data_IF_868722174957
#
_entry.id   IF_868722174957
#
_cell.length_a   1.000
_cell.length_b   1.000
_cell.length_c   1.000
_cell.angle_alpha   90.00
_cell.angle_beta   90.00
_cell.angle_gamma   90.00
#
_symmetry.space_group_name_H-M   'P 1'
#
loop_
_entity.id
_entity.type
_entity.pdbx_description
1 polymer ?
#
# COMPACT_ATOMS: atom_id res chain seq x y z
N UNK A 1 -0.17 -34.37 -2.14
CA UNK A 1 -0.13 -33.47 -2.84
C UNK A 1 0.86 -32.12 -1.51
N UNK A 2 1.13 -32.46 -0.08
CA UNK A 2 1.86 -31.60 0.14
C UNK A 2 0.97 -31.13 1.51
N UNK A 3 -0.35 -30.54 0.37
CA UNK A 3 -1.48 -29.35 0.97
C UNK A 3 -2.41 -30.36 1.86
N UNK A 4 -2.69 -30.09 2.89
CA UNK A 4 -3.70 -30.40 4.37
C UNK A 4 -5.11 -29.35 3.93
N UNK A 5 -6.43 -30.03 4.11
CA UNK A 5 -7.55 -29.23 4.31
C UNK A 5 -8.35 -29.54 5.62
N UNK A 6 -9.03 -28.61 5.62
CA UNK A 6 -9.96 -29.06 6.76
C UNK A 6 -10.85 -30.41 6.32
N UNK A 7 -10.35 -30.98 7.82
CA UNK A 7 -10.71 -32.63 7.64
C UNK A 7 -9.84 -33.75 7.58
N UNK A 8 -8.46 -32.80 7.45
CA UNK A 8 -7.27 -33.81 7.94
C UNK A 8 -7.13 -33.69 9.12
N UNK A 9 -6.29 -35.21 9.16
CA UNK A 9 -5.49 -34.59 11.22
C UNK A 9 -4.43 -33.80 11.01
N UNK A 10 -4.81 -33.40 12.68
CA UNK A 10 -4.32 -31.47 13.03
C UNK A 10 -4.26 -30.33 11.89
N UNK A 11 -5.24 -30.12 11.66
CA UNK A 11 -6.09 -29.16 11.05
C UNK A 11 -7.66 -28.97 11.50
N UNK A 12 -7.31 -27.86 11.87
CA UNK A 12 -8.83 -26.93 12.64
C UNK A 12 -9.89 -27.00 11.54
N UNK A 13 -10.96 -27.28 12.52
CA UNK A 13 -12.30 -26.27 11.47
C UNK A 13 -12.35 -25.19 11.42
N UNK A 14 -11.92 -24.15 11.88
CA UNK A 14 -11.65 -22.94 11.51
C UNK A 14 -10.10 -22.49 11.49
N UNK A 15 -10.04 -20.96 10.85
CA UNK A 15 -8.88 -20.36 10.47
C UNK A 15 -8.49 -19.36 11.58
N UNK A 16 -9.84 -18.74 12.14
CA UNK A 16 -9.85 -17.93 13.50
C UNK A 16 -10.05 -18.59 14.28
N UNK A 17 -9.59 -19.23 15.17
CA UNK A 17 -10.01 -19.45 16.84
C UNK A 17 -10.38 -18.29 17.30
N UNK A 18 -11.47 -18.48 18.28
CA UNK A 18 -11.44 -17.69 19.49
C UNK A 18 -11.08 -17.68 20.54
N UNK A 19 -10.02 -16.53 20.96
CA UNK A 19 -8.71 -16.48 21.63
C UNK A 19 -9.47 -15.44 23.03
N UNK A 20 -9.44 -16.41 24.55
CA UNK A 20 -10.11 -15.14 25.45
C UNK A 20 -8.91 -14.72 26.47
N UNK A 21 -7.52 -14.46 25.81
CA UNK A 21 -6.48 -13.80 26.47
C UNK A 21 -5.60 -12.94 25.68
N UNK A 22 -6.70 -12.00 25.04
CA UNK A 22 -6.12 -10.98 24.03
C UNK A 22 -6.50 -9.46 25.48
N UNK A 23 -5.71 -9.60 26.22
CA UNK A 23 -5.68 -8.28 26.85
C UNK A 23 -5.41 -7.27 26.34
N UNK A 24 -6.12 -5.73 26.57
CA UNK A 24 -6.48 -4.79 25.67
C UNK A 24 -6.45 -3.71 26.45
N UNK A 25 -5.04 -3.30 27.30
CA UNK A 25 -5.25 -2.07 28.46
C UNK A 25 -5.35 -0.58 28.12
N UNK A 26 -5.78 0.12 28.82
CA UNK A 26 -5.73 1.65 27.60
C UNK A 26 -5.47 2.43 29.55
N UNK A 27 -4.57 3.24 29.05
CA UNK A 27 -4.63 4.08 29.89
C UNK A 27 -4.19 5.71 29.66
N UNK A 28 -5.22 6.42 30.12
CA UNK A 28 -5.12 8.33 29.97
C UNK A 28 -4.91 8.93 31.07
N UNK A 29 -4.18 10.09 30.47
CA UNK A 29 -3.78 10.97 31.64
C UNK A 29 -4.29 12.56 31.02
N UNK A 30 -5.01 13.44 31.97
CA UNK A 30 -4.78 14.94 31.51
C UNK A 30 -4.90 15.50 33.31
N UNK A 31 -3.91 16.70 32.74
CA UNK A 31 -3.10 17.39 33.73
C UNK A 31 -3.16 18.89 33.16
N UNK A 32 -3.79 20.00 34.12
CA UNK A 32 -3.62 21.75 33.84
C UNK A 32 -2.86 22.44 34.58
N UNK A 33 -1.74 22.46 34.29
CA UNK A 33 -0.49 23.24 35.30
C UNK A 33 -1.19 24.26 35.19
N UNK A 34 -1.07 24.33 37.05
CA UNK A 34 -1.34 26.22 37.96
C UNK A 34 -0.31 26.70 38.11
N UNK A 35 0.48 27.06 37.18
CA UNK A 35 2.16 27.83 37.17
C UNK A 35 1.44 29.28 36.82
N UNK A 36 1.80 29.94 38.01
CA UNK A 36 1.24 32.23 37.99
C UNK A 36 2.45 32.79 37.17
N UNK A 37 4.06 32.10 38.10
CA UNK A 37 4.57 33.29 37.68
C UNK A 37 6.16 32.24 36.91
N UNK A 38 7.26 33.04 36.59
CA UNK A 38 8.60 32.90 36.01
C UNK A 38 8.55 32.07 34.99
N UNK A 39 9.69 31.27 34.77
CA UNK A 39 9.69 30.65 33.18
C UNK A 39 8.33 30.05 32.95
N UNK A 40 8.00 28.98 33.92
CA UNK A 40 6.91 27.94 33.83
C UNK A 40 5.63 28.86 33.60
N UNK A 41 5.21 29.88 34.11
CA UNK A 41 3.96 31.09 34.06
C UNK A 41 3.93 31.69 32.81
N UNK A 42 4.97 31.67 32.10
CA UNK A 42 5.23 32.09 30.43
C UNK A 42 4.99 30.56 29.60
N UNK A 43 5.36 29.66 30.16
CA UNK A 43 5.09 28.54 29.04
C UNK A 43 3.85 28.45 29.23
N UNK A 44 3.17 27.91 30.67
CA UNK A 44 1.55 27.31 30.28
C UNK A 44 0.71 28.80 31.00
N UNK A 45 1.02 29.91 31.17
CA UNK A 45 0.11 31.03 30.97
C UNK A 45 -1.05 31.10 32.39
N UNK A 46 -0.33 30.41 32.98
CA UNK A 46 -1.09 30.75 34.56
C UNK A 46 -2.34 29.55 34.52
N UNK A 47 -2.80 29.29 35.69
CA UNK A 47 -3.99 27.97 35.78
C UNK A 47 -5.03 28.29 34.83
N UNK A 48 -5.69 27.12 34.25
CA UNK A 48 -6.26 26.97 33.38
C UNK A 48 -6.01 27.21 32.21
N UNK A 49 -4.89 27.84 31.43
CA UNK A 49 -4.56 28.37 30.33
C UNK A 49 -3.65 26.86 29.47
N UNK A 50 -3.38 26.05 30.10
CA UNK A 50 -2.72 24.82 29.43
C UNK A 50 -3.70 23.47 29.80
N UNK A 51 -3.52 22.95 29.31
CA UNK A 51 -3.49 21.08 29.31
C UNK A 51 -2.60 20.62 28.78
N UNK A 52 -2.20 19.13 29.71
CA UNK A 52 -1.38 18.51 28.77
C UNK A 52 -2.08 16.93 28.45
N UNK A 53 -2.48 16.19 27.94
CA UNK A 53 -2.84 14.84 27.88
C UNK A 53 -2.12 13.79 27.45
N UNK A 54 -2.43 12.57 27.68
CA UNK A 54 -0.93 11.45 27.22
C UNK A 54 -2.14 10.28 27.50
N UNK A 55 -2.30 9.44 26.59
CA UNK A 55 -2.81 7.92 26.38
C UNK A 55 -2.00 7.17 25.67
N UNK A 56 -1.95 5.92 25.94
CA UNK A 56 -1.77 4.97 25.52
C UNK A 56 -2.97 3.85 25.54
N UNK A 57 -2.90 3.11 24.77
CA UNK A 57 -3.90 1.43 24.41
C UNK A 57 -3.46 0.14 23.78
N UNK A 58 -3.68 -0.84 23.55
CA UNK A 58 -2.92 -1.90 22.68
C UNK A 58 -5.04 -2.15 22.30
N UNK A 59 -4.63 -2.22 20.97
CA UNK A 59 -6.13 -2.67 20.07
C UNK A 59 -5.78 -3.69 19.20
N UNK A 60 -6.69 -4.90 19.28
CA UNK A 60 -7.07 -6.18 18.45
C UNK A 60 -7.41 -5.41 17.30
N UNK A 61 -7.62 -6.12 16.01
CA UNK A 61 -8.28 -6.10 14.63
C UNK A 61 -8.69 -7.66 14.84
N UNK A 62 -9.89 -7.16 13.89
CA UNK A 62 -10.50 -8.88 13.74
C UNK A 62 -9.29 -9.31 12.09
N UNK A 63 -10.10 -10.53 12.03
CA UNK A 63 -9.25 -11.20 10.76
C UNK A 63 -10.15 -10.20 9.57
N UNK A 64 -9.11 -9.67 8.25
CA UNK A 64 -9.91 -9.03 7.36
C UNK A 64 -10.68 -10.29 6.47
N UNK A 65 -11.84 -9.88 6.52
CA UNK A 65 -12.83 -10.59 5.73
C UNK A 65 -12.50 -11.45 4.49
N UNK A 66 -11.34 -9.91 3.18
CA UNK A 66 -11.20 -10.13 2.03
C UNK A 66 -10.09 -11.53 2.10
N UNK A 67 -8.76 -11.42 3.29
CA UNK A 67 -7.90 -12.53 3.33
C UNK A 67 -8.60 -13.86 3.74
N UNK A 68 -9.74 -13.98 4.19
CA UNK A 68 -10.48 -15.23 4.29
C UNK A 68 -11.07 -15.62 2.55
N UNK A 69 -11.98 -14.93 2.11
CA UNK A 69 -12.46 -15.10 0.80
C UNK A 69 -11.48 -15.60 0.10
N UNK A 70 -9.61 -15.20 -0.30
CA UNK A 70 -9.21 -16.08 -0.72
C UNK A 70 -8.81 -17.41 -0.92
N UNK A 71 -9.52 -18.42 -0.01
CA UNK A 71 -9.60 -19.51 0.24
C UNK A 71 -10.95 -20.25 -0.40
N UNK A 72 -12.01 -19.30 -0.46
CA UNK A 72 -13.38 -19.42 -1.16
C UNK A 72 -12.86 -20.18 -2.59
N UNK A 73 -13.73 -21.22 -2.98
CA UNK A 73 -13.53 -21.77 -4.08
C UNK A 73 -12.10 -22.64 -4.44
N UNK A 74 -11.65 -22.58 -3.36
CA UNK A 74 -10.26 -23.84 -4.08
C UNK A 74 -10.26 -25.35 -3.51
N UNK A 75 -9.43 -26.13 -4.80
CA UNK A 75 -9.23 -27.16 -5.01
C UNK A 75 -9.14 -27.92 -3.54
N UNK A 76 -10.16 -28.69 -3.13
CA UNK A 76 -11.29 -29.58 -3.81
C UNK A 76 -12.89 -28.92 -3.26
N UNK A 77 -12.89 -28.01 -2.28
CA UNK A 77 -13.75 -27.51 -2.10
C UNK A 77 -14.70 -26.43 -3.22
N UNK A 78 -13.73 -25.82 -4.07
CA UNK A 78 -14.40 -25.15 -5.05
C UNK A 78 -12.93 -25.53 -6.49
N UNK A 79 -13.50 -25.12 -7.42
CA UNK A 79 -12.89 -25.04 -8.69
C UNK A 79 -12.79 -23.71 -9.67
N UNK A 80 -11.76 -23.42 -9.90
CA UNK A 80 -11.21 -22.18 -10.65
C UNK A 80 -10.92 -22.62 -11.67
N UNK A 81 -11.42 -22.64 -13.23
CA UNK A 81 -9.86 -22.69 -13.69
C UNK A 81 -9.94 -21.78 -14.89
N UNK A 82 -8.14 -21.70 -14.43
CA UNK A 82 -7.89 -20.47 -15.02
C UNK A 82 -7.36 -21.22 -16.06
N UNK A 83 -7.31 -20.79 -17.44
CA UNK A 83 -6.55 -21.62 -18.66
C UNK A 83 -4.96 -20.91 -18.74
N UNK A 84 -4.19 -21.92 -18.70
CA UNK A 84 -2.76 -21.21 -19.03
C UNK A 84 -2.38 -20.15 -20.03
N UNK A 85 -3.17 -20.30 -20.76
CA UNK A 85 -2.79 -19.36 -22.45
C UNK A 85 -4.36 -18.65 -22.37
N UNK A 86 -4.30 -17.73 -23.05
CA UNK A 86 -5.75 -16.60 -23.17
C UNK A 86 -6.30 -17.77 -24.33
N UNK A 87 -7.87 -17.85 -23.89
CA UNK A 87 -8.90 -19.07 -24.61
C UNK A 87 -9.64 -17.93 -26.02
N UNK A 88 -9.75 -18.51 -26.78
CA UNK A 88 -10.87 -18.13 -27.91
C UNK A 88 -12.99 -17.74 -26.56
N UNK A 89 -13.37 -16.79 -27.58
CA UNK A 89 -14.55 -16.11 -26.55
C UNK A 89 -15.41 -17.31 -26.67
N UNK A 90 -15.77 -17.96 -28.03
CA UNK A 90 -16.47 -18.88 -28.49
C UNK A 90 -16.41 -20.38 -28.00
N UNK A 91 -15.03 -20.46 -28.13
CA UNK A 91 -14.41 -21.36 -27.58
C UNK A 91 -13.49 -21.09 -26.30
N UNK A 92 -14.42 -21.36 -25.08
CA UNK A 92 -14.20 -21.17 -23.38
C UNK A 92 -12.69 -21.86 -23.00
N UNK A 93 -12.46 -23.06 -24.06
CA UNK A 93 -11.55 -24.12 -23.44
C UNK A 93 -10.54 -24.19 -24.47
N UNK A 94 -10.37 -23.64 -25.58
CA UNK A 94 -9.27 -23.35 -26.76
C UNK A 94 -8.72 -22.23 -26.87
N UNK A 95 -7.16 -22.45 -26.50
CA UNK A 95 -6.27 -21.74 -26.58
C UNK A 95 -6.18 -20.78 -27.74
N UNK A 96 -6.15 -19.49 -27.69
CA UNK A 96 -5.81 -18.96 -28.62
C UNK A 96 -4.80 -18.80 -29.51
N UNK A 97 -3.59 -18.90 -29.01
CA UNK A 97 -2.25 -18.99 -29.58
C UNK A 97 -1.62 -19.96 -30.15
N UNK A 98 -2.28 -21.66 -29.74
CA UNK A 98 -1.88 -22.53 -30.76
C UNK A 98 -3.38 -23.11 -31.32
N UNK A 99 -4.48 -22.60 -30.90
CA UNK A 99 -5.59 -23.38 -30.79
C UNK A 99 -5.98 -24.80 -30.16
N UNK A 100 -5.13 -25.39 -29.17
CA UNK A 100 -4.96 -26.32 -28.45
C UNK A 100 -6.66 -26.50 -27.39
N UNK A 101 -6.98 -27.68 -27.63
CA UNK A 101 -8.20 -27.30 -26.63
C UNK A 101 -7.83 -28.35 -25.27
N UNK A 102 -7.96 -27.21 -24.21
CA UNK A 102 -7.90 -27.68 -23.03
C UNK A 102 -8.84 -28.44 -22.04
N UNK A 103 -9.92 -29.02 -23.10
CA UNK A 103 -11.09 -29.77 -22.52
C UNK A 103 -12.18 -29.02 -21.62
N UNK A 104 -13.18 -29.67 -21.80
CA UNK A 104 -14.23 -29.22 -20.61
C UNK A 104 -14.29 -29.71 -19.48
N UNK A 105 -14.20 -28.43 -18.37
CA UNK A 105 -13.74 -28.43 -17.17
C UNK A 105 -14.84 -28.63 -16.16
N UNK A 106 -16.51 -28.06 -16.75
CA UNK A 106 -17.23 -27.90 -15.90
C UNK A 106 -18.56 -28.69 -16.72
N UNK A 107 -19.70 -29.22 -16.26
CA UNK A 107 -19.60 -29.38 -14.33
C UNK A 107 -19.33 -30.03 -13.64
N UNK A 108 -19.05 -29.76 -12.26
CA UNK A 108 -18.43 -30.64 -11.96
C UNK A 108 -18.59 -30.90 -10.60
N UNK A 109 -18.91 -32.16 -10.08
CA UNK A 109 -19.47 -32.18 -8.40
C UNK A 109 -18.10 -32.01 -7.20
N UNK A 110 -18.52 -31.13 -6.63
CA UNK A 110 -17.96 -30.34 -5.11
C UNK A 110 -17.61 -31.29 -3.92
N UNK A 111 -17.18 -31.98 -3.39
CA UNK A 111 -16.93 -32.76 -2.40
C UNK A 111 -17.35 -31.93 -1.19
N UNK A 112 -17.99 -32.71 -0.57
CA UNK A 112 -19.00 -31.64 0.67
C UNK A 112 -18.07 -31.99 1.83
N UNK A 113 -17.56 -30.27 2.04
CA UNK A 113 -16.98 -29.94 3.63
C UNK A 113 -16.71 -31.19 4.61
N UNK A 114 -16.16 -31.79 5.24
CA UNK A 114 -15.82 -32.62 6.19
C UNK A 114 -16.38 -34.11 6.12
N UNK A 115 -17.12 -34.86 5.29
CA UNK A 115 -17.38 -35.81 4.50
C UNK A 115 -16.31 -36.82 5.06
N UNK A 116 -16.40 -37.48 5.29
CA UNK A 116 -15.43 -38.89 5.77
C UNK A 116 -15.24 -39.43 4.30
N UNK A 117 -15.83 -39.27 3.17
CA UNK A 117 -15.11 -40.19 2.29
C UNK A 117 -14.44 -38.89 1.40
N UNK A 118 -14.00 -38.01 1.86
CA UNK A 118 -12.68 -37.23 1.77
C UNK A 118 -11.42 -37.26 1.66
N UNK A 119 -11.69 -38.17 3.00
CA UNK A 119 -10.30 -39.22 2.77
C UNK A 119 -9.83 -39.74 2.04
N UNK A 120 -10.23 -40.10 1.01
CA UNK A 120 -10.10 -41.02 -0.07
C UNK A 120 -10.04 -40.16 -1.53
N UNK A 121 -10.02 -38.82 -1.61
CA UNK A 121 -10.21 -38.31 -2.81
C UNK A 121 -9.29 -37.88 -3.72
N UNK A 122 -9.61 -38.41 -5.05
CA UNK A 122 -8.97 -38.39 -5.53
C UNK A 122 -8.51 -37.26 -6.06
N UNK A 123 -7.39 -36.85 -5.99
CA UNK A 123 -7.07 -35.05 -6.43
C UNK A 123 -6.10 -34.97 -7.88
N UNK A 124 -6.17 -36.54 -8.94
CA UNK A 124 -5.73 -35.66 -10.23
C UNK A 124 -6.37 -35.13 -10.68
N UNK A 125 -8.05 -35.35 -10.73
CA UNK A 125 -9.14 -34.54 -11.42
C UNK A 125 -8.84 -33.16 -10.77
N UNK A 126 -8.24 -32.43 -9.97
CA UNK A 126 -8.13 -31.11 -9.68
C UNK A 126 -6.81 -30.58 -10.42
N UNK A 127 -5.55 -31.52 -10.60
CA UNK A 127 -4.34 -30.87 -11.19
C UNK A 127 -4.49 -30.69 -12.26
N UNK A 128 -3.53 -29.84 -13.12
CA UNK A 128 -2.62 -28.87 -12.20
C UNK A 128 -3.44 -27.58 -11.18
N UNK A 129 -3.12 -27.52 -9.98
CA UNK A 129 -3.86 -26.36 -9.42
C UNK A 129 -3.10 -25.19 -10.08
N UNK A 130 -3.66 -24.44 -10.23
CA UNK A 130 -2.59 -23.02 -11.04
C UNK A 130 -2.60 -21.99 -9.81
N UNK A 131 -3.39 -21.99 -8.79
CA UNK A 131 -3.66 -20.73 -8.11
C UNK A 131 -4.56 -21.92 -6.93
N UNK A 132 -3.75 -22.00 -5.51
CA UNK A 132 -4.77 -22.14 -4.60
C UNK A 132 -3.96 -21.27 -2.88
N UNK A 133 -4.43 -20.42 -2.57
CA UNK A 133 -3.93 -19.72 -1.26
C UNK A 133 -3.97 -20.57 -0.43
N UNK A 134 -2.99 -20.48 0.96
CA UNK A 134 -3.07 -21.12 1.91
C UNK A 134 -2.79 -20.37 3.27
N UNK A 135 -3.32 -20.28 4.24
CA UNK A 135 -3.38 -19.37 5.40
C UNK A 135 -3.06 -19.99 6.45
N UNK A 136 -1.83 -19.84 7.34
CA UNK A 136 -1.20 -20.40 8.36
C UNK A 136 -1.95 -20.39 9.74
N UNK A 137 -2.43 -22.07 9.75
CA UNK A 137 -3.20 -21.83 11.33
C UNK A 137 -2.72 -21.58 12.71
N UNK A 138 -1.47 -20.63 12.43
CA UNK A 138 -0.98 -20.79 13.82
C UNK A 138 -1.17 -19.27 14.10
N UNK A 139 -1.59 -18.12 12.93
CA UNK A 139 -2.08 -17.04 13.12
C UNK A 139 -2.58 -16.98 14.52
N UNK A 140 -2.12 -15.58 14.55
CA UNK A 140 -3.08 -14.86 15.63
C UNK A 140 -3.71 -13.48 15.38
N UNK A 141 -4.58 -13.02 16.27
CA UNK A 141 -5.34 -11.90 15.73
C UNK A 141 -4.03 -10.65 15.74
N UNK A 142 -3.86 -9.37 14.78
CA UNK A 142 -2.81 -8.90 14.74
C UNK A 142 -3.44 -7.21 15.58
N UNK A 143 -2.34 -6.65 15.94
CA UNK A 143 -2.61 -5.59 17.17
C UNK A 143 -1.71 -4.66 17.06
N UNK A 144 -2.61 -3.06 17.16
CA UNK A 144 -2.11 -1.74 17.24
C UNK A 144 -1.59 -1.80 18.70
N UNK A 145 -0.26 -0.80 19.24
CA UNK A 145 -0.24 0.23 20.21
C UNK A 145 -0.02 1.72 19.65
N UNK A 146 -1.36 2.10 19.78
CA UNK A 146 -1.88 3.57 19.95
C UNK A 146 -1.09 4.60 21.31
N UNK A 147 -0.23 5.22 20.89
CA UNK A 147 -0.08 6.48 22.02
C UNK A 147 0.08 7.96 21.09
N UNK A 148 -0.54 8.84 22.37
CA UNK A 148 -0.59 10.14 22.07
C UNK A 148 0.14 10.84 23.38
N UNK A 149 0.71 12.09 22.92
CA UNK A 149 1.14 13.28 23.76
C UNK A 149 0.36 14.62 23.17
N UNK A 150 -0.39 14.92 23.92
CA UNK A 150 -0.38 16.87 23.48
C UNK A 150 -0.23 17.73 24.69
N UNK A 151 -0.20 18.91 24.03
CA UNK A 151 -0.02 20.31 25.20
C UNK A 151 -0.85 21.59 24.13
N UNK A 152 -1.81 21.65 25.10
CA UNK A 152 -2.91 22.85 24.45
C UNK A 152 -2.36 23.91 25.08
N UNK A 153 -2.51 24.99 24.55
CA UNK A 153 -2.45 26.71 25.59
C UNK A 153 -2.81 27.49 24.94
N UNK A 154 -3.56 28.66 25.35
CA UNK A 154 -4.35 29.44 25.32
C UNK A 154 -3.59 30.31 25.18
N UNK A 155 -3.49 31.29 23.80
CA UNK A 155 -2.44 31.98 23.27
C UNK A 155 -3.33 33.39 23.54
N UNK A 156 -4.62 33.91 23.42
CA UNK A 156 -5.19 34.80 23.68
C UNK A 156 -7.02 34.21 24.20
N UNK A 157 -7.62 34.85 24.22
CA UNK A 157 -9.66 34.82 24.28
C UNK A 157 -9.69 34.42 22.96
N UNK A 158 -9.30 34.42 21.77
CA UNK A 158 -10.06 33.95 20.73
C UNK A 158 -8.68 32.84 19.90
N UNK A 159 -7.54 32.52 20.52
CA UNK A 159 -6.67 31.78 20.27
C UNK A 159 -5.91 30.59 21.00
N UNK A 160 -6.40 29.53 20.20
CA UNK A 160 -5.42 28.22 20.74
C UNK A 160 -4.48 27.55 20.21
N UNK A 161 -3.49 27.39 20.82
CA UNK A 161 -1.94 26.20 19.85
C UNK A 161 -2.79 25.09 20.71
N UNK A 162 -1.97 24.26 19.58
CA UNK A 162 -2.02 22.51 19.94
C UNK A 162 -1.02 22.06 19.48
N UNK A 163 0.34 21.01 20.12
CA UNK A 163 0.87 20.85 19.92
C UNK A 163 0.64 19.24 20.34
N UNK A 164 0.68 18.37 19.43
CA UNK A 164 0.89 16.37 19.56
C UNK A 164 1.90 15.76 18.99
N UNK A 165 1.91 14.74 19.68
CA UNK A 165 2.85 14.04 19.11
C UNK A 165 1.94 12.61 18.95
N UNK A 166 1.63 12.00 17.97
CA UNK A 166 1.14 10.68 17.72
C UNK A 166 1.73 8.79 17.16
N UNK A 167 1.41 8.62 17.98
CA UNK A 167 2.64 7.51 16.89
C UNK A 167 1.46 5.86 17.28
N UNK A 168 2.03 5.10 16.49
CA UNK A 168 0.88 3.55 16.14
C UNK A 168 1.96 2.51 15.74
N UNK A 169 2.02 1.69 16.56
CA UNK A 169 2.81 0.30 16.00
C UNK A 169 2.68 -0.93 16.14
N UNK A 170 1.80 -1.00 14.69
CA UNK A 170 1.25 -2.24 13.96
C UNK A 170 2.18 -3.76 14.29
N UNK A 171 1.97 -4.71 14.96
CA UNK A 171 2.87 -6.07 15.25
C UNK A 171 1.82 -6.77 14.63
N UNK A 172 2.43 -7.96 14.46
CA UNK A 172 1.80 -9.71 14.06
C UNK A 172 0.65 -9.08 12.72
N UNK A 173 1.19 -8.11 12.34
CA UNK A 173 0.08 -7.48 10.89
C UNK A 173 0.13 -9.08 9.94
N UNK A 174 -1.67 -9.18 9.27
CA UNK A 174 -1.44 -10.16 8.31
C UNK A 174 -0.45 -9.67 6.92
N UNK A 175 0.36 -10.46 6.42
CA UNK A 175 0.68 -10.27 5.29
C UNK A 175 0.81 -12.11 4.30
N UNK A 176 1.34 -11.46 3.14
CA UNK A 176 1.36 -12.63 2.03
C UNK A 176 2.36 -12.82 1.72
N UNK A 177 3.19 -14.23 0.95
CA UNK A 177 4.47 -14.58 0.29
C UNK A 177 4.06 -15.81 -0.17
N UNK A 178 5.10 -15.61 -1.49
CA UNK A 178 4.66 -17.29 -2.25
C UNK A 178 5.11 -18.61 -1.41
N UNK A 179 4.31 -19.46 -1.68
CA UNK A 179 4.56 -20.82 -0.73
C UNK A 179 5.33 -21.61 -1.55
N UNK A 180 5.57 -21.27 -3.04
CA UNK A 180 5.69 -21.97 -4.05
C UNK A 180 6.54 -21.42 -5.13
N UNK A 181 8.07 -20.88 -4.05
CA UNK A 181 8.59 -19.74 -5.18
C UNK A 181 9.65 -20.81 -6.09
N UNK A 182 10.07 -20.59 -6.92
CA UNK A 182 11.05 -20.81 -7.67
C UNK A 182 12.04 -21.47 -7.05
N UNK A 183 13.11 -22.49 -7.48
CA UNK A 183 14.29 -22.85 -6.80
C UNK A 183 15.32 -22.20 -7.82
N UNK A 184 15.95 -20.88 -7.62
CA UNK A 184 16.85 -20.51 -8.89
C UNK A 184 17.91 -20.68 -9.20
N UNK A 185 18.74 -21.62 -7.81
CA UNK A 185 19.85 -22.76 -7.94
C UNK A 185 19.58 -23.43 -8.89
N UNK A 186 18.94 -24.31 -8.54
CA UNK A 186 17.78 -25.41 -9.48
C UNK A 186 17.77 -24.84 -11.25
N UNK A 187 17.60 -24.08 -11.36
CA UNK A 187 17.46 -23.51 -12.50
C UNK A 187 18.99 -23.26 -13.25
N UNK A 188 19.41 -22.43 -12.02
CA UNK A 188 21.14 -22.55 -12.79
C UNK A 188 21.78 -23.51 -12.96
N UNK A 189 21.45 -24.76 -11.66
CA UNK A 189 22.20 -25.84 -12.12
C UNK A 189 22.25 -27.14 -13.62
N UNK A 190 20.50 -26.65 -13.76
CA UNK A 190 19.61 -27.40 -15.41
C UNK A 190 20.55 -26.39 -15.78
N UNK A 191 20.59 -25.65 -16.27
CA UNK A 191 21.33 -24.61 -17.43
C UNK A 191 22.94 -25.03 -17.68
N UNK A 192 23.90 -25.11 -15.88
CA UNK A 192 25.03 -25.58 -16.30
C UNK A 192 25.13 -26.95 -16.51
N UNK A 193 24.36 -28.30 -16.40
CA UNK A 193 23.72 -29.59 -16.96
C UNK A 193 23.70 -29.40 -18.43
N UNK A 194 24.03 -28.54 -18.92
CA UNK A 194 23.26 -28.40 -20.44
C UNK A 194 21.67 -29.27 -20.65
N UNK A 195 20.50 -28.59 -19.84
CA UNK A 195 19.41 -29.05 -19.79
C UNK A 195 18.79 -28.97 -21.40
N UNK A 196 18.11 -29.06 -22.00
CA UNK A 196 17.21 -28.68 -22.81
C UNK A 196 15.51 -28.72 -22.16
N UNK A 197 15.15 -27.16 -22.20
CA UNK A 197 13.80 -26.45 -21.86
C UNK A 197 12.62 -27.74 -22.57
N UNK A 198 12.23 -28.46 -23.15
CA UNK A 198 11.21 -29.19 -23.50
C UNK A 198 9.93 -28.32 -24.14
N UNK A 199 9.47 -27.12 -23.13
CA UNK A 199 8.16 -26.68 -23.52
C UNK A 199 9.06 -25.62 -24.07
N UNK A 200 10.16 -25.02 -24.97
CA UNK A 200 10.19 -24.04 -25.95
C UNK A 200 11.40 -24.27 -26.68
N UNK A 201 12.70 -25.38 -26.70
CA UNK A 201 13.36 -25.81 -27.20
C UNK A 201 14.82 -25.67 -26.98
N UNK A 202 14.87 -24.36 -25.93
CA UNK A 202 15.80 -24.12 -25.47
C UNK A 202 16.99 -24.82 -24.36
N UNK A 203 18.30 -24.36 -25.27
CA UNK A 203 19.11 -25.61 -24.29
C UNK A 203 20.68 -24.16 -23.69
N UNK A 204 20.42 -23.00 -24.01
CA UNK A 204 21.10 -21.94 -23.72
C UNK A 204 20.67 -20.39 -22.83
N UNK A 205 20.26 -20.25 -21.99
CA UNK A 205 19.50 -20.92 -21.20
C UNK A 205 18.35 -21.69 -21.69
N UNK A 206 18.77 -23.16 -20.81
CA UNK A 206 17.63 -23.65 -20.99
C UNK A 206 16.14 -23.33 -19.84
N UNK A 207 17.21 -23.08 -18.51
CA UNK A 207 15.91 -22.63 -17.55
C UNK A 207 16.27 -21.07 -17.39
N UNK A 208 15.08 -20.25 -17.79
CA UNK A 208 15.06 -18.64 -17.35
C UNK A 208 13.89 -17.82 -16.58
N UNK A 209 13.85 -16.73 -17.16
CA UNK A 209 12.87 -15.90 -16.73
C UNK A 209 11.50 -16.39 -17.36
N UNK A 210 10.23 -16.91 -16.63
CA UNK A 210 9.08 -17.74 -16.39
C UNK A 210 9.09 -18.86 -16.67
N UNK A 211 9.98 -19.29 -16.78
CA UNK A 211 10.51 -21.01 -16.89
C UNK A 211 10.00 -21.97 -15.71
N UNK A 212 9.76 -21.64 -14.88
CA UNK A 212 9.74 -22.54 -13.57
C UNK A 212 9.06 -23.08 -13.61
N UNK A 213 7.74 -23.66 -14.46
CA UNK A 213 7.08 -24.27 -14.53
C UNK A 213 7.23 -25.23 -15.63
N UNK A 214 8.46 -25.04 -16.79
CA UNK A 214 8.98 -25.94 -17.44
C UNK A 214 9.31 -27.27 -17.32
N UNK A 215 9.14 -27.91 -18.16
CA UNK A 215 10.12 -29.48 -18.34
C UNK A 215 11.58 -29.63 -19.12
N UNK A 216 12.07 -29.33 -18.44
CA UNK A 216 13.49 -29.65 -18.74
C UNK A 216 14.08 -31.38 -19.08
N UNK A 217 14.54 -31.60 -19.90
CA UNK A 217 15.14 -32.90 -19.65
C UNK A 217 17.05 -32.60 -19.74
N UNK A 218 17.43 -33.61 -18.89
CA UNK A 218 19.07 -33.69 -18.66
C UNK A 218 19.46 -34.32 -19.88
N UNK A 219 21.02 -34.26 -20.36
CA UNK A 219 21.84 -35.16 -21.26
C UNK A 219 21.46 -36.41 -21.09
N UNK A 220 21.12 -36.71 -19.93
CA UNK A 220 21.20 -38.31 -20.22
C UNK A 220 19.86 -38.73 -19.34
N UNK A 221 18.40 -37.73 -20.49
CA UNK A 221 17.45 -37.95 -21.27
C UNK A 221 16.17 -38.33 -19.37
N UNK A 222 16.42 -37.94 -18.58
CA UNK A 222 15.95 -37.81 -17.03
C UNK A 222 15.57 -36.46 -17.44
N UNK A 223 14.05 -36.32 -17.04
CA UNK A 223 13.05 -35.29 -16.89
C UNK A 223 13.21 -34.61 -15.46
N UNK A 224 12.93 -33.47 -15.41
CA UNK A 224 12.85 -32.53 -14.30
C UNK A 224 11.82 -31.43 -14.94
N UNK A 225 10.59 -31.71 -13.93
CA UNK A 225 9.28 -30.77 -14.04
C UNK A 225 9.21 -29.52 -12.85
N UNK A 226 9.70 -28.27 -13.83
CA UNK A 226 9.79 -27.04 -13.57
C UNK A 226 10.90 -27.30 -12.51
N UNK A 227 11.21 -25.80 -11.57
CA UNK A 227 12.02 -25.80 -10.74
C UNK A 227 11.24 -25.13 -9.16
N UNK A 228 10.00 -25.25 -8.99
CA UNK A 228 9.01 -25.14 -8.18
C UNK A 228 9.02 -26.52 -6.97
N UNK A 229 10.28 -26.73 -5.74
CA UNK A 229 10.45 -27.66 -5.44
C UNK A 229 9.50 -27.49 -4.04
N UNK A 230 8.54 -26.97 -3.70
CA UNK A 230 8.20 -26.73 -2.14
C UNK A 230 6.73 -27.45 -1.71
N UNK A 231 6.16 -27.77 -3.18
CA UNK A 231 4.53 -27.88 -2.95
C UNK A 231 4.46 -28.70 -4.06
N UNK A 232 5.13 -28.84 -5.20
CA UNK A 232 5.44 -30.11 -6.16
C UNK A 232 6.66 -30.82 -6.37
N UNK A 233 6.39 -32.09 -6.49
CA UNK A 233 7.25 -33.61 -6.82
C UNK A 233 8.16 -33.37 -8.19
N UNK A 234 9.23 -32.99 -8.21
CA UNK A 234 9.91 -32.78 -9.47
C UNK A 234 10.07 -33.90 -10.26
N UNK A 235 9.56 -35.33 -9.93
CA UNK A 235 9.83 -36.14 -10.53
C UNK A 235 8.69 -36.18 -11.46
N UNK A 236 7.39 -35.62 -11.38
CA UNK A 236 6.28 -35.39 -12.40
C UNK A 236 5.89 -34.08 -12.56
N UNK A 237 4.91 -33.95 -13.50
CA UNK A 237 4.30 -33.00 -14.20
C UNK A 237 4.34 -32.28 -12.49
N UNK A 238 3.81 -30.77 -12.88
CA UNK A 238 3.98 -29.65 -11.47
C UNK A 238 2.64 -29.85 -11.40
N UNK A 239 2.14 -30.44 -10.04
CA UNK A 239 0.63 -29.96 -9.40
C UNK A 239 0.68 -28.51 -8.83
N UNK A 240 1.12 -27.96 -8.55
CA UNK A 240 1.00 -26.58 -8.16
C UNK A 240 1.41 -24.94 -9.24
N UNK A 241 0.69 -24.44 -9.91
CA UNK A 241 1.45 -23.16 -10.47
C UNK A 241 2.55 -22.60 -9.66
N UNK A 242 1.81 -21.02 -10.32
CA UNK A 242 2.58 -19.78 -9.67
C UNK A 242 1.66 -19.22 -8.87
N UNK A 243 2.21 -17.95 -8.53
CA UNK A 243 1.91 -16.98 -7.28
C UNK A 243 0.55 -17.70 -5.88
N UNK A 244 1.43 -18.62 -5.81
CA UNK A 244 0.51 -19.46 -4.42
C UNK A 244 0.54 -18.61 -3.14
N UNK A 245 0.23 -17.77 -2.91
CA UNK A 245 0.07 -17.07 -1.74
C UNK A 245 -0.40 -17.51 -0.40
N UNK A 246 0.47 -17.56 0.68
CA UNK A 246 0.13 -17.93 2.20
C UNK A 246 0.33 -16.83 2.63
N UNK A 247 -1.08 -16.46 3.76
CA UNK A 247 -1.29 -15.68 4.52
C UNK A 247 -0.62 -16.10 5.63
N UNK A 248 0.27 -15.14 6.37
CA UNK A 248 0.48 -15.60 7.73
C UNK A 248 1.22 -13.75 8.49
N UNK A 249 1.13 -14.00 10.14
CA UNK A 249 1.12 -12.93 10.61
C UNK A 249 2.51 -12.49 10.69
N UNK A 250 3.55 -12.19 9.79
CA UNK A 250 4.54 -12.02 9.07
C UNK A 250 4.66 -10.30 9.57
N UNK A 251 4.02 -9.37 8.81
CA UNK A 251 4.75 -8.10 8.79
C UNK A 251 3.93 -6.93 10.26
N UNK A 252 4.76 -6.17 10.17
CA UNK A 252 4.66 -5.04 11.17
C UNK A 252 4.67 -3.79 10.30
N UNK A 253 4.00 -2.64 11.60
CA UNK A 253 4.23 -0.94 11.27
C UNK A 253 4.61 -0.01 11.85
N UNK A 254 5.29 0.74 11.64
CA UNK A 254 5.57 2.04 12.37
C UNK A 254 4.69 3.34 11.69
N UNK A 255 4.26 3.96 12.24
CA UNK A 255 3.80 5.44 12.22
C UNK A 255 3.71 6.20 13.29
N UNK A 256 5.08 7.31 12.74
CA UNK A 256 4.88 8.47 14.35
C UNK A 256 4.66 9.82 13.52
N UNK A 257 3.92 10.55 14.16
CA UNK A 257 3.65 12.01 13.71
C UNK A 257 3.96 13.33 14.64
N UNK A 258 4.57 14.48 14.36
CA UNK A 258 4.29 15.74 15.13
C UNK A 258 3.12 16.47 14.37
N UNK A 259 2.52 16.93 15.30
CA UNK A 259 0.87 17.85 14.96
C UNK A 259 1.41 19.05 15.70
N UNK A 260 0.86 20.04 14.93
CA UNK A 260 1.25 21.35 15.18
C UNK A 260 -0.40 22.27 14.83
N UNK A 261 -1.31 22.52 15.76
CA UNK A 261 -2.29 23.92 15.34
C UNK A 261 -2.25 24.89 16.14
N UNK A 262 -2.88 25.50 15.12
CA UNK A 262 -3.55 26.71 15.62
C UNK A 262 -4.94 27.37 15.31
N UNK A 263 -5.59 27.55 15.91
CA UNK A 263 -6.95 27.90 15.78
C UNK A 263 -6.89 29.34 16.32
N UNK A 264 -7.43 30.23 15.16
CA UNK A 264 -8.17 31.28 15.92
C UNK A 264 -9.81 31.86 15.69
N UNK A 265 -10.53 32.00 16.65
CA UNK A 265 -12.11 32.05 16.51
C UNK A 265 -11.86 33.91 17.05
N UNK A 266 -12.18 34.44 16.21
CA UNK A 266 -12.51 36.22 16.46
C UNK A 266 -13.31 36.41 15.40
N UNK A 267 -14.27 37.57 15.57
CA UNK A 267 -15.38 37.97 15.14
C UNK A 267 -14.79 38.67 13.63
N UNK A 268 -13.92 38.91 13.24
CA UNK A 268 -13.18 39.77 12.48
C UNK A 268 -12.20 38.54 11.12
N UNK A 269 -12.17 37.47 11.85
CA UNK A 269 -10.69 36.54 11.33
C UNK A 269 -11.10 35.34 11.92
N UNK A 270 -11.44 34.11 11.13
CA UNK A 270 -10.85 32.90 11.84
C UNK A 270 -10.06 32.00 10.93
N UNK A 271 -9.47 31.48 11.65
CA UNK A 271 -8.44 30.23 10.76
C UNK A 271 -8.40 29.19 11.66
N UNK A 272 -8.01 28.27 10.42
CA UNK A 272 -7.15 27.52 11.39
C UNK A 272 -5.65 26.89 10.35
N UNK A 273 -4.59 26.43 11.10
CA UNK A 273 -3.70 26.66 10.57
C UNK A 273 -2.63 25.00 11.31
N UNK A 274 -2.91 24.18 10.48
CA UNK A 274 -2.30 22.64 10.61
C UNK A 274 -1.71 22.36 9.69
N UNK A 275 -0.29 21.85 10.76
CA UNK A 275 1.07 21.10 10.22
C UNK A 275 1.27 19.53 10.47
N UNK A 276 1.44 18.75 9.82
CA UNK A 276 1.97 17.36 10.10
C UNK A 276 3.09 16.95 9.75
N UNK A 277 3.73 16.96 10.16
CA UNK A 277 5.24 15.63 10.35
C UNK A 277 5.25 14.71 10.43
N UNK A 278 5.72 13.38 9.74
CA UNK A 278 4.95 12.33 9.94
C UNK A 278 5.77 11.65 8.91
N UNK A 279 6.26 10.42 9.72
CA UNK A 279 6.48 8.85 8.84
C UNK A 279 6.19 7.71 9.28
N UNK A 280 5.64 6.84 7.83
CA UNK A 280 4.76 5.42 8.24
C UNK A 280 6.13 4.71 7.08
N UNK A 281 6.13 3.41 8.07
CA UNK A 281 7.03 3.04 7.95
C UNK A 281 6.78 1.21 7.89
N UNK A 282 6.33 0.31 6.91
CA UNK A 282 5.74 -0.92 7.01
C UNK A 282 6.90 -1.74 6.09
N UNK A 283 6.42 -3.53 6.76
CA UNK A 283 6.32 -4.64 5.77
C UNK A 283 5.68 -5.00 4.32
N UNK A 284 4.23 -4.13 4.29
CA UNK A 284 3.21 -4.46 3.39
C UNK A 284 2.34 -3.37 3.31
N UNK A 285 1.86 -2.65 2.50
CA UNK A 285 0.99 -1.66 2.76
C UNK A 285 -0.63 -1.64 2.41
N UNK A 286 -1.08 -3.20 2.06
CA UNK A 286 -2.30 -3.42 1.52
C UNK A 286 -2.25 -5.09 1.26
N UNK A 287 -3.29 -5.35 0.75
CA UNK A 287 -3.11 -6.59 0.33
C UNK A 287 -3.02 -6.57 -1.23
N UNK A 288 -2.06 -7.99 -1.13
CA UNK A 288 -1.61 -8.45 -2.79
C UNK A 288 0.19 -8.00 -2.79
N UNK A 289 0.11 -6.75 -1.77
CA UNK A 289 1.70 -6.97 -1.48
C UNK A 289 2.35 -7.63 -0.94
N UNK A 290 2.76 -8.34 -1.32
CA UNK A 290 3.59 -9.82 -0.86
C UNK A 290 4.93 -9.50 -0.09
N UNK A 291 5.28 -9.95 0.92
CA UNK A 291 6.50 -10.25 1.56
C UNK A 291 7.37 -10.86 0.45
N UNK A 292 8.99 -10.41 0.87
CA UNK A 292 9.89 -11.36 0.75
C UNK A 292 9.62 -12.08 0.91
N UNK A 293 9.46 -13.92 0.13
CA UNK A 293 9.21 -14.90 1.37
C UNK A 293 10.27 -15.76 1.95
N UNK A 294 11.83 -15.04 1.68
CA UNK A 294 12.65 -15.89 2.42
C UNK A 294 12.97 -14.98 2.79
N UNK A 295 12.82 -13.51 3.41
CA UNK A 295 13.13 -13.03 4.53
C UNK A 295 12.56 -11.71 4.29
N UNK A 296 11.56 -11.67 5.38
CA UNK A 296 10.35 -10.93 5.16
C UNK A 296 11.11 -9.20 5.82
N UNK A 297 12.06 -9.25 6.47
CA UNK A 297 12.60 -7.80 6.57
C UNK A 297 13.27 -6.81 5.64
N UNK A 298 13.59 -7.92 4.40
CA UNK A 298 13.75 -6.72 3.40
C UNK A 298 12.49 -6.03 2.14
N UNK A 299 11.20 -6.49 2.50
CA UNK A 299 10.51 -5.51 2.03
C UNK A 299 10.09 -4.54 2.96
N UNK A 300 10.77 -4.06 4.13
CA UNK A 300 10.23 -2.97 5.17
C UNK A 300 11.23 -1.43 4.74
N UNK A 301 10.10 -0.61 4.05
CA UNK A 301 10.21 0.05 3.27
C UNK A 301 9.24 1.55 4.27
N UNK A 302 9.06 2.12 3.84
CA UNK A 302 8.83 3.76 3.56
C UNK A 302 6.65 3.27 3.16
N UNK A 303 5.62 3.18 3.78
CA UNK A 303 4.71 2.82 3.63
C UNK A 303 4.20 3.36 2.13
N UNK A 304 3.46 2.95 1.50
CA UNK A 304 2.44 3.40 0.24
C UNK A 304 1.92 4.51 0.31
N UNK A 305 1.64 4.93 1.83
CA UNK A 305 0.53 6.10 2.20
C UNK A 305 1.40 6.85 3.26
N UNK A 306 2.28 6.78 2.91
CA UNK A 306 3.68 7.71 4.28
C UNK A 306 3.72 9.42 3.37
N UNK A 307 3.11 9.99 4.18
CA UNK A 307 3.19 11.81 4.21
C UNK A 307 4.01 12.53 4.85
N UNK A 308 5.67 13.00 4.84
CA UNK A 308 6.47 13.28 5.75
C UNK A 308 5.80 14.67 5.88
N UNK A 309 4.99 15.46 5.24
CA UNK A 309 4.71 16.93 5.12
C UNK A 309 3.51 17.34 4.60
N UNK A 310 2.84 17.45 5.81
CA UNK A 310 0.95 17.92 4.81
C UNK A 310 0.56 19.22 6.21
N UNK A 311 0.74 20.64 5.54
CA UNK A 311 0.23 21.25 6.30
C UNK A 311 -1.02 22.16 5.31
N UNK A 312 -2.19 22.49 6.33
CA UNK A 312 -3.23 22.84 5.12
C UNK A 312 -3.74 24.28 6.21
N UNK A 313 -3.83 24.99 5.94
CA UNK A 313 -4.13 26.05 6.21
C UNK A 313 -5.73 26.72 5.45
N UNK A 314 -6.65 26.97 6.55
CA UNK A 314 -8.27 27.57 6.25
C UNK A 314 -8.56 28.77 7.35
N UNK A 315 -9.06 29.88 5.99
CA UNK A 315 -9.18 31.02 7.10
C UNK A 315 -10.74 31.88 5.87
N UNK A 316 -10.97 32.72 7.13
CA UNK A 316 -12.12 33.66 6.66
C UNK A 316 -11.97 35.04 7.58
N UNK A 317 -11.70 35.81 6.57
CA UNK A 317 -11.32 37.31 6.92
C UNK A 317 -12.38 37.91 6.66
N UNK A 318 -13.07 38.66 7.60
CA UNK A 318 -14.30 39.58 6.96
C UNK A 318 -13.27 41.15 6.90
N UNK A 319 -13.07 41.40 5.85
CA UNK A 319 -11.99 42.55 4.95
C UNK A 319 -12.68 43.74 5.53
N UNK A 320 -11.65 44.55 6.89
CA UNK A 320 -12.53 45.83 7.27
C UNK A 320 -12.35 46.96 6.51
N UNK A 321 -12.09 46.38 5.06
CA UNK A 321 -12.25 47.73 4.20
C UNK A 321 -12.90 49.25 4.21
N UNK A 322 -13.92 49.38 5.24
CA UNK A 322 -14.77 50.73 5.98
C UNK A 322 -13.54 50.96 6.96
N UNK A 323 -12.44 50.64 7.60
CA UNK A 323 -11.73 51.10 8.71
C UNK A 323 -10.38 51.51 7.67
N UNK A 324 -10.19 50.91 6.53
CA UNK A 324 -8.87 51.76 5.75
C UNK A 324 -9.39 52.44 4.69
N UNK A 325 -10.68 52.86 4.65
CA UNK A 325 -11.48 53.55 3.84
C UNK A 325 -12.37 54.49 4.39
N UNK A 326 -12.35 54.85 5.60
CA UNK A 326 -13.21 55.31 6.20
C UNK A 326 -14.45 56.62 5.44
N UNK A 327 -13.56 57.50 4.37
CA UNK A 327 -14.65 58.32 3.71
C UNK A 327 -15.23 57.66 2.32
N UNK A 328 -15.07 56.51 2.06
CA UNK A 328 -15.84 56.02 1.32
C UNK A 328 -17.12 55.50 1.58
N UNK A 329 -17.74 55.00 0.15
CA UNK A 329 -19.22 54.48 0.78
C UNK A 329 -19.79 53.17 1.05
N UNK A 330 -20.14 53.49 2.49
CA UNK A 330 -20.47 51.89 3.22
C UNK A 330 -20.74 50.63 2.47
N UNK A 331 -21.42 51.26 1.65
CA UNK A 331 -21.82 50.04 0.95
C UNK A 331 -20.92 49.04 0.08
N UNK A 332 -19.86 49.89 -0.68
CA UNK A 332 -18.72 49.23 -1.23
C UNK A 332 -17.80 48.93 -0.13
N UNK A 333 -17.79 49.24 0.57
CA UNK A 333 -16.49 48.86 1.58
C UNK A 333 -16.68 48.42 2.97
N UNK A 334 -18.11 47.61 3.19
CA UNK A 334 -18.54 46.58 4.17
C UNK A 334 -19.09 45.23 3.47
N UNK A 335 -19.05 44.30 4.14
CA UNK A 335 -19.33 42.64 3.91
C UNK A 335 -18.48 42.52 3.21
N UNK A 336 -16.90 42.64 2.66
CA UNK A 336 -16.64 41.83 2.23
C UNK A 336 -15.52 40.79 3.40
N UNK A 337 -15.77 39.42 2.49
CA UNK A 337 -15.41 38.51 2.99
C UNK A 337 -14.40 37.70 2.20
N UNK A 338 -13.16 37.51 2.40
CA UNK A 338 -12.45 36.33 1.63
C UNK A 338 -11.94 35.23 2.64
N UNK A 339 -12.31 34.06 1.86
CA UNK A 339 -11.95 32.62 2.81
C UNK A 339 -11.17 32.25 1.34
N UNK A 340 -10.14 31.06 2.06
CA UNK A 340 -9.85 30.24 0.97
C UNK A 340 -8.88 28.71 2.27
N UNK A 341 -8.98 28.18 0.89
CA UNK A 341 -7.70 26.94 1.89
C UNK A 341 -6.55 26.84 0.89
N UNK A 342 -5.56 26.51 1.73
CA UNK A 342 -4.15 26.43 1.32
C UNK A 342 -3.45 24.50 1.46
N UNK A 343 -3.24 24.08 1.02
CA UNK A 343 -2.57 22.92 0.95
C UNK A 343 -0.97 22.65 0.39
N UNK A 344 -0.56 22.34 1.16
CA UNK A 344 1.45 22.23 1.05
C UNK A 344 1.37 20.58 1.40
N UNK A 345 1.21 19.81 0.33
CA UNK A 345 1.44 18.25 0.89
C UNK A 345 2.84 17.62 0.34
N UNK A 346 3.69 17.18 0.97
CA UNK A 346 4.57 16.19 0.21
C UNK A 346 3.40 14.78 -0.55
N UNK A 347 4.27 14.33 -1.50
CA UNK A 347 3.91 13.26 -2.62
C UNK A 347 3.60 11.92 -1.40
N UNK A 348 3.22 11.27 -2.05
CA UNK A 348 3.14 9.50 -1.74
C UNK A 348 4.37 8.92 -2.08
N UNK A 349 4.98 7.69 -1.69
CA UNK A 349 6.03 7.04 -1.95
C UNK A 349 5.92 6.06 -3.45
N UNK A 350 6.94 6.49 -4.49
CA UNK A 350 7.40 5.68 -5.37
C UNK A 350 7.11 4.32 -5.50
N UNK A 351 6.73 3.60 -5.71
CA UNK A 351 6.75 1.86 -6.29
C UNK A 351 7.41 1.69 -6.95
N UNK A 352 8.73 1.06 -6.37
CA UNK A 352 9.40 0.35 -7.24
C UNK A 352 9.47 -0.66 -7.21
N UNK A 353 9.58 -1.48 -8.53
CA UNK A 353 9.30 -3.10 -8.67
C UNK A 353 9.81 -3.26 -9.60
N UNK A 354 10.35 -4.25 -10.12
CA UNK A 354 10.75 -4.82 -11.69
C UNK A 354 9.75 -5.85 -11.92
N UNK A 355 8.43 -6.06 -12.88
CA UNK A 355 7.47 -6.75 -12.93
C UNK A 355 7.72 -7.07 -14.47
N UNK A 356 7.76 -8.54 -15.15
CA UNK A 356 7.55 -9.01 -15.91
C UNK A 356 8.33 -9.62 -16.70
N UNK A 357 9.79 -9.23 -16.07
CA UNK A 357 11.51 -9.88 -16.27
C UNK A 357 11.48 -10.98 -15.65
N UNK A 358 11.57 -11.17 -14.38
CA UNK A 358 11.38 -12.38 -13.37
C UNK A 358 12.89 -12.80 -13.21
N UNK A 359 13.44 -12.04 -13.03
CA UNK A 359 15.43 -12.07 -13.07
C UNK A 359 15.45 -12.69 -12.18
N UNK A 360 14.53 -12.61 -10.92
CA UNK A 360 14.87 -13.78 -9.73
C UNK A 360 15.38 -15.29 -9.80
N UNK A 361 14.15 -15.48 -11.08
CA UNK A 361 13.94 -16.82 -10.97
C UNK A 361 12.78 -17.65 -10.18
N UNK A 362 12.33 -16.62 -9.05
CA UNK A 362 11.61 -17.48 -8.38
C UNK A 362 10.08 -17.25 -8.84
N UNK A 363 9.83 -16.63 -10.48
CA UNK A 363 8.61 -17.10 -10.52
C UNK A 363 6.95 -16.00 -9.55
N UNK A 364 8.05 -15.11 -8.90
CA UNK A 364 6.43 -14.25 -7.85
C UNK A 364 6.91 -12.72 -8.48
N UNK A 365 6.29 -12.31 -9.58
CA UNK A 365 6.57 -11.25 -10.39
C UNK A 365 5.98 -9.83 -8.48
N UNK A 366 5.17 -10.31 -7.96
CA UNK A 366 4.97 -9.33 -6.71
C UNK A 366 5.83 -8.85 -6.02
N UNK A 367 7.82 -9.56 -6.17
CA UNK A 367 8.45 -8.89 -4.88
C UNK A 367 9.64 -8.83 -5.28
N UNK A 368 10.14 -8.07 -6.90
CA UNK A 368 11.20 -8.90 -7.84
C UNK A 368 11.65 -6.82 -8.00
N UNK A 369 12.59 -6.49 -7.37
CA UNK A 369 12.90 -5.13 -7.47
C UNK A 369 14.21 -5.01 -8.60
N UNK A 370 14.24 -4.08 -8.85
CA UNK A 370 16.11 -3.42 -9.72
C UNK A 370 16.89 -3.64 -8.84
N UNK A 371 18.02 -3.35 -9.25
CA UNK A 371 19.38 -2.54 -8.27
C UNK A 371 19.37 -1.25 -8.56
N UNK A 372 19.50 -0.76 -7.14
CA UNK A 372 19.87 1.09 -7.29
C UNK A 372 21.32 0.61 -7.15
N UNK A 373 21.94 1.33 -8.42
CA UNK A 373 23.18 1.51 -8.73
C UNK A 373 24.05 3.06 -8.72
N UNK A 374 22.75 3.92 -8.65
CA UNK A 374 23.25 5.70 -8.80
C UNK A 374 21.97 6.02 -8.07
N UNK A 375 22.04 7.77 -7.91
CA UNK A 375 21.44 8.54 -6.59
C UNK A 375 20.25 9.11 -7.51
N UNK A 376 19.35 9.03 -7.37
CA UNK A 376 18.07 9.34 -7.68
C UNK A 376 17.93 10.93 -7.44
N UNK A 377 17.80 11.18 -9.32
CA UNK A 377 18.31 12.69 -8.70
C UNK A 377 16.46 13.27 -9.05
N UNK A 378 16.46 13.83 -8.13
CA UNK A 378 14.58 14.46 -8.45
C UNK A 378 14.75 15.61 -9.52
N UNK A 379 13.40 15.84 -10.36
CA UNK A 379 13.41 16.85 -11.46
C UNK A 379 11.63 17.41 -11.38
N UNK A 380 11.96 18.70 -11.55
CA UNK A 380 10.45 19.16 -11.94
C UNK A 380 10.10 18.84 -13.07
N UNK A 381 8.71 17.70 -12.93
CA UNK A 381 7.65 17.01 -13.94
C UNK A 381 7.37 17.60 -15.51
N UNK A 382 7.50 19.03 -15.16
CA UNK A 382 7.36 20.47 -16.37
C UNK A 382 8.45 20.49 -17.32
N UNK A 383 9.47 19.65 -17.10
CA UNK A 383 10.19 19.50 -18.38
C UNK A 383 9.24 18.82 -19.53
N UNK A 384 9.79 18.76 -20.78
CA UNK A 384 9.28 18.54 -22.14
C UNK A 384 9.12 16.38 -22.11
N UNK A 385 10.00 15.96 -21.32
CA UNK A 385 9.82 14.77 -21.18
C UNK A 385 9.06 13.98 -20.04
N UNK A 386 8.36 14.85 -19.30
CA UNK A 386 8.10 14.72 -18.03
C UNK A 386 8.40 13.82 -17.10
N UNK A 387 9.49 13.95 -17.33
CA UNK A 387 10.73 12.74 -16.07
C UNK A 387 10.62 13.76 -14.85
N UNK A 388 10.32 12.92 -13.51
CA UNK A 388 10.61 13.09 -12.38
C UNK A 388 11.78 12.47 -11.69
N UNK A 389 12.33 11.67 -12.21
CA UNK A 389 13.61 10.56 -11.79
C UNK A 389 14.12 9.77 -12.90
N UNK A 390 15.19 9.85 -12.97
CA UNK A 390 16.33 9.11 -14.14
C UNK A 390 16.46 7.97 -13.65
N UNK A 391 15.47 7.10 -14.98
CA UNK A 391 16.31 5.34 -15.06
C UNK A 391 17.64 4.86 -14.41
N UNK A 392 18.48 5.70 -14.60
CA UNK A 392 19.77 5.17 -14.77
C UNK A 392 19.89 5.04 -13.15
N UNK A 393 19.66 5.59 -12.92
CA UNK A 393 19.48 5.27 -11.22
C UNK A 393 19.38 3.40 -11.07
N UNK A 394 18.90 3.09 -11.80
CA UNK A 394 18.49 1.54 -11.81
C UNK A 394 18.97 1.00 -12.89
N UNK A 395 19.25 -0.29 -12.66
CA UNK A 395 19.80 -1.47 -13.19
C UNK A 395 18.58 -3.14 -12.69
N UNK A 396 18.87 -4.11 -13.90
CA UNK A 396 18.59 -5.02 -13.85
C UNK A 396 18.97 -5.39 -12.48
N UNK A 397 18.12 -6.56 -11.81
CA UNK A 397 18.30 -7.56 -10.52
C UNK A 397 19.55 -8.00 -11.49
N UNK A 398 20.06 -8.52 -9.92
CA UNK A 398 20.85 -10.22 -10.64
C UNK A 398 19.96 -11.41 -11.11
N UNK A 399 20.30 -12.00 -11.79
CA UNK A 399 19.66 -13.20 -12.33
C UNK A 399 19.40 -14.70 -10.86
N UNK A 400 18.78 -14.79 -10.68
CA UNK A 400 18.47 -16.30 -9.75
C UNK A 400 18.35 -15.34 -8.09
N UNK A 401 18.52 -14.23 -7.81
CA UNK A 401 17.96 -13.34 -7.04
C UNK A 401 17.97 -11.96 -7.01
N UNK A 402 17.13 -11.45 -5.65
CA UNK A 402 15.99 -10.20 -5.34
C UNK A 402 17.60 -9.13 -5.88
N UNK A 403 16.75 -8.41 -6.58
CA UNK A 403 17.81 -6.69 -6.62
C UNK A 403 17.63 -6.01 -5.39
N UNK A 404 18.88 -5.48 -5.07
CA UNK A 404 19.39 -4.16 -3.86
C UNK A 404 17.91 -3.01 -3.67
N UNK A 405 17.40 -2.75 -4.71
CA UNK A 405 16.65 -1.46 -3.90
C UNK A 405 15.47 -2.12 -2.73
N UNK A 406 14.97 -0.76 -2.48
CA UNK A 406 14.12 -1.06 -1.73
C UNK A 406 12.61 -0.95 -2.42
N UNK A 407 11.22 -1.60 -1.94
CA UNK A 407 10.18 -1.22 -2.83
C UNK A 407 9.97 0.57 -2.78
N UNK A 408 9.85 1.38 -1.73
CA UNK A 408 9.47 2.74 -1.37
C UNK A 408 10.85 3.35 -0.39
N UNK A 409 11.19 4.40 -1.21
CA UNK A 409 12.39 4.74 -0.31
C UNK A 409 12.11 5.92 -0.41
N UNK A 410 11.60 6.96 -1.40
CA UNK A 410 11.48 8.62 -1.76
C UNK A 410 10.23 8.78 -1.95
N UNK A 411 9.84 9.72 -2.16
CA UNK A 411 8.71 10.69 -2.89
C UNK A 411 8.59 10.93 -3.98
N UNK A 412 7.12 10.73 -4.46
CA UNK A 412 6.70 11.32 -5.84
C UNK A 412 6.70 13.34 -5.35
N UNK A 413 6.06 13.57 -6.67
CA UNK A 413 5.10 14.76 -6.89
C UNK A 413 4.42 15.58 -5.42
N UNK A 414 4.53 16.24 -5.16
CA UNK A 414 3.35 16.88 -4.01
C UNK A 414 2.36 17.75 -4.38
N UNK A 415 1.23 18.10 -3.40
CA UNK A 415 0.50 19.05 -3.72
C UNK A 415 0.99 20.29 -3.35
N UNK A 416 0.84 21.10 -4.02
CA UNK A 416 0.89 22.91 -3.88
C UNK A 416 -0.34 23.60 -4.20
N UNK A 417 -1.41 23.79 -3.21
CA UNK A 417 -2.66 24.19 -3.75
C UNK A 417 -3.23 25.63 -3.17
N UNK A 418 -4.18 25.83 -3.73
CA UNK A 418 -4.63 27.52 -3.33
C UNK A 418 -6.03 27.58 -3.76
N UNK A 419 -7.10 27.67 -2.94
CA UNK A 419 -8.07 27.74 -3.54
C UNK A 419 -9.24 29.16 -2.66
N UNK A 420 -9.52 30.04 -3.44
CA UNK A 420 -9.57 31.44 -2.79
C UNK A 420 -11.03 31.64 -3.38
N UNK A 421 -11.80 32.07 -1.94
CA UNK A 421 -13.10 32.54 -2.25
C UNK A 421 -13.33 33.66 -1.84
N UNK A 422 -13.87 35.09 -2.92
CA UNK A 422 -14.26 36.17 -1.82
C UNK A 422 -15.55 36.48 -2.34
N UNK A 423 -16.13 37.14 -1.42
CA UNK A 423 -17.57 37.56 -1.05
C UNK A 423 -18.12 38.97 -0.80
N UNK A 424 -19.19 39.10 -1.09
CA UNK A 424 -18.96 40.25 -0.95
C UNK A 424 -20.65 40.53 -0.35
N UNK A 425 -21.13 41.00 0.66
CA UNK A 425 -22.98 40.93 1.03
C UNK A 425 -23.05 42.91 1.20
N UNK A 426 -23.84 42.87 0.33
CA UNK A 426 -24.20 44.48 0.41
C UNK A 426 -25.75 44.91 0.69
N UNK A 427 -26.20 45.40 1.54
CA UNK A 427 -27.61 45.94 2.33
C UNK A 427 -28.42 46.45 0.90
N UNK A 428 -29.22 46.23 0.59
CA UNK A 428 -29.70 47.16 -0.62
C UNK A 428 -31.06 47.97 0.26
N UNK A 429 -31.84 47.18 0.70
CA UNK A 429 -33.00 47.95 1.87
C UNK A 429 -32.59 46.67 3.27
N UNK A 430 -33.50 47.15 4.46
CA UNK A 430 -33.22 46.90 5.70
C UNK A 430 -33.74 45.05 5.43
N UNK A 431 -34.11 44.60 4.53
CA UNK A 431 -34.65 43.29 4.43
C UNK A 431 -34.41 42.95 3.36
N UNK A 432 -33.44 43.23 2.26
CA UNK A 432 -32.99 42.98 0.90
C UNK A 432 -31.56 43.29 1.21
N UNK A 433 -30.33 42.27 1.10
CA UNK A 433 -29.18 41.85 0.57
C UNK A 433 -28.74 41.39 -0.53
N UNK A 434 -27.78 41.82 -1.80
CA UNK A 434 -27.34 41.10 -2.53
C UNK A 434 -26.08 40.77 -2.03
N UNK A 435 -25.89 39.50 -2.64
CA UNK A 435 -24.31 38.83 -2.34
C UNK A 435 -23.76 38.40 -3.83
N UNK A 436 -22.84 38.36 -3.57
CA UNK A 436 -21.45 38.33 -4.84
C UNK A 436 -20.88 37.36 -4.12
N UNK A 437 -20.36 35.99 -4.89
CA UNK A 437 -19.57 35.12 -4.49
C UNK A 437 -18.91 34.96 -5.97
N UNK A 438 -17.49 34.84 -5.68
CA UNK A 438 -16.62 34.10 -6.95
C UNK A 438 -15.38 33.43 -6.11
N UNK A 439 -15.44 32.53 -6.75
CA UNK A 439 -14.73 30.82 -5.95
C UNK A 439 -13.44 30.53 -7.36
N UNK A 440 -12.70 30.48 -6.78
CA UNK A 440 -11.24 30.06 -7.61
C UNK A 440 -10.71 28.82 -6.94
N UNK A 441 -10.52 27.73 -7.86
CA UNK A 441 -10.11 26.47 -7.17
C UNK A 441 -8.90 26.82 -8.11
N UNK A 442 -7.50 26.30 -7.28
CA UNK A 442 -6.06 26.41 -7.99
C UNK A 442 -5.91 27.59 -8.85
N UNK A 443 -6.25 28.85 -7.71
CA UNK A 443 -6.28 30.68 -8.46
C UNK A 443 -4.77 30.60 -9.06
N UNK A 444 -3.52 29.94 -8.52
CA UNK A 444 -2.46 29.46 -9.10
C UNK A 444 -2.30 28.85 -10.40
N UNK A 445 -3.31 28.31 -10.95
CA UNK A 445 -3.25 27.00 -11.76
C UNK A 445 -1.41 26.32 -11.66
N UNK A 446 -1.33 25.93 -10.63
CA UNK A 446 -0.34 24.53 -10.34
C UNK A 446 -0.74 23.54 -10.77
N UNK A 447 -0.10 22.67 -11.61
CA UNK A 447 -0.42 21.33 -11.82
C UNK A 447 0.29 20.41 -10.76
N UNK A 448 -0.63 19.84 -10.70
CA UNK A 448 -0.79 18.96 -9.62
C UNK A 448 -0.77 17.16 -9.87
N UNK A 449 0.89 16.77 -9.82
CA UNK A 449 1.04 15.45 -10.66
C UNK A 449 0.95 14.51 -9.60
N UNK A 450 0.48 13.70 -10.86
CA UNK A 450 0.63 11.71 -9.73
C UNK A 450 2.08 11.83 -9.85
N UNK A 451 1.87 10.17 -8.96
CA UNK A 451 3.33 9.47 -8.82
C UNK A 451 3.92 9.14 -10.18
N UNK A 452 5.13 9.50 -10.78
CA UNK A 452 5.42 8.23 -11.59
C UNK A 452 5.93 7.22 -11.48
N UNK A 453 5.70 6.81 -12.90
CA UNK A 453 5.68 4.97 -12.75
C UNK A 453 7.24 4.97 -12.67
N UNK A 454 7.09 3.89 -11.30
CA UNK A 454 8.44 3.28 -10.39
C UNK A 454 8.53 1.43 -11.21
N UNK A 455 8.13 1.07 -12.62
CA UNK A 455 8.13 -0.08 -12.58
C UNK A 455 9.31 -0.34 -13.72
N UNK A 456 10.62 -0.88 -13.52
CA UNK A 456 11.58 -1.25 -14.23
C UNK A 456 11.58 -2.22 -14.91
N UNK A 457 11.58 -2.12 -16.17
CA UNK A 457 11.24 -3.33 -17.39
C UNK A 457 12.70 -3.33 -18.27
N UNK A 458 13.78 -4.43 -18.67
CA UNK A 458 14.41 -4.49 -19.55
C UNK A 458 13.81 -4.23 -21.55
N UNK A 459 12.59 -4.32 -21.54
CA UNK A 459 11.72 -4.08 -22.67
C UNK A 459 11.45 -2.80 -22.70
N UNK A 460 12.17 -1.91 -22.12
CA UNK A 460 11.59 -0.41 -22.40
C UNK A 460 10.59 -0.07 -21.16
N UNK A 461 10.74 0.98 -20.18
CA UNK A 461 9.53 1.14 -19.73
C UNK A 461 9.39 3.17 -19.62
N UNK A 462 8.42 3.36 -18.92
CA UNK A 462 8.01 4.84 -18.69
C UNK A 462 8.98 5.30 -17.23
N UNK A 463 9.10 4.34 -16.54
CA UNK A 463 10.24 4.67 -15.34
C UNK A 463 10.54 5.57 -15.15
N UNK A 464 10.35 6.56 -14.22
CA UNK A 464 10.43 8.18 -13.65
C UNK A 464 9.75 9.08 -14.66
N UNK A 465 8.83 8.33 -15.02
CA UNK A 465 7.70 9.46 -16.06
C UNK A 465 7.00 9.73 -15.45
N UNK A 466 6.21 11.06 -15.30
CA UNK A 466 4.67 11.44 -15.07
C UNK A 466 3.99 11.32 -15.84
N UNK A 467 3.23 10.43 -16.30
CA UNK A 467 1.66 10.30 -16.96
C UNK A 467 0.34 10.92 -16.81
N UNK A 468 0.15 11.69 -15.97
CA UNK A 468 -1.01 11.93 -15.12
C UNK A 468 -0.83 13.27 -14.02
N UNK A 469 -2.09 14.33 -14.46
CA UNK A 469 -1.88 15.19 -12.89
C UNK A 469 -3.53 14.95 -12.38
N UNK A 470 -3.75 15.32 -11.39
CA UNK A 470 -5.14 15.56 -10.71
C UNK A 470 -5.67 16.68 -10.95
N UNK A 471 -7.13 16.06 -11.19
CA UNK A 471 -8.22 17.23 -11.53
C UNK A 471 -7.30 18.56 -10.67
N UNK A 472 -8.23 20.04 -11.20
CA UNK A 472 -7.72 21.24 -10.54
C UNK A 472 -8.65 21.44 -9.17
#
# INVERSE_FOLDING_TARGET
MGWVVPGDPGIPSTLAPTRYNNFSPRLGLAYSPGFSDGLAGKIFGGPGKSSIRASYGIYYTSIEDLNLFYEVGDAPFGLYWVSPTPTMFDEPFRNRADGISQTQRFPFTFPTPGSPANKTLDYSVYLPISFSPGYDIHNRLPYAEHYDLSFQRELSKSTVLTLSYVGTQGHRLISQYDANPGNAALCQQLNAQNAVDLNTGLSNPACGPNAELDTFQLPGGSLVYGTRDRLNDLSKPASFGVNNSFTVNIANSNYNAGQVTLERKAADMTFLAAYTYSKAIDNSSGFNQWVNFSNPRLSRSLASFDVTHNFVFSYSWAIPFNRAFPGAPKRLTQGWNLAGITRFTGGLPVAISQNGDDVSLFGSGNTDVPNLVGKIHIMDPRNPDHTFFNRDAFDTGPVGAFGNSNRQFFHGPGINNFDIGLMKRTAITESTAFEMRVEFFNVFNHTQFNNPDGNFSIFGDTMGVVTSAKDP
#
